data_IF_234427032918
#
_entry.id   IF_234427032918
#
_cell.length_a   1.000
_cell.length_b   1.000
_cell.length_c   1.000
_cell.angle_alpha   90.00
_cell.angle_beta   90.00
_cell.angle_gamma   90.00
#
_symmetry.space_group_name_H-M   'P 1'
#
loop_
_entity.id
_entity.type
_entity.pdbx_description
1 polymer ?
#
# COMPACT_ATOMS: atom_id res chain seq x y z
N UNK A 1 22.12 35.68 35.46
CA UNK A 1 21.39 35.84 34.40
C UNK A 1 22.39 34.34 34.13
N UNK A 2 21.32 32.94 33.70
CA UNK A 2 21.55 31.73 33.52
C UNK A 2 20.28 30.80 33.79
N UNK A 3 19.48 31.01 32.41
CA UNK A 3 18.46 30.27 31.88
C UNK A 3 18.85 28.87 32.24
N UNK A 4 17.99 28.21 33.07
CA UNK A 4 17.86 26.89 32.49
C UNK A 4 16.97 26.29 31.20
N UNK A 5 17.29 26.34 30.37
CA UNK A 5 16.62 25.79 29.00
C UNK A 5 15.92 24.18 29.31
N UNK A 6 15.01 24.41 29.36
CA UNK A 6 14.48 22.76 29.59
C UNK A 6 14.72 22.53 28.25
N UNK A 7 15.15 21.25 27.78
CA UNK A 7 15.33 21.19 26.50
C UNK A 7 14.80 19.01 26.85
N UNK A 8 14.09 19.07 26.98
CA UNK A 8 13.80 17.38 26.53
C UNK A 8 14.55 17.47 24.75
N UNK A 9 15.43 16.32 24.83
CA UNK A 9 16.01 15.77 23.54
C UNK A 9 14.97 15.30 22.43
N UNK A 10 15.86 15.31 21.42
CA UNK A 10 15.13 15.34 20.01
C UNK A 10 14.66 13.50 19.36
N UNK A 11 14.08 13.25 20.71
CA UNK A 11 13.87 11.55 20.21
C UNK A 11 11.92 11.56 19.52
N UNK A 12 12.03 12.39 19.35
CA UNK A 12 10.31 12.32 19.12
C UNK A 12 10.33 12.64 17.32
N UNK A 13 11.10 13.54 17.42
CA UNK A 13 11.32 13.67 15.97
C UNK A 13 12.29 12.90 15.31
N UNK A 14 13.57 12.15 15.88
CA UNK A 14 14.23 10.87 15.59
C UNK A 14 13.07 9.62 15.03
N UNK A 15 12.47 9.58 15.96
CA UNK A 15 11.66 8.53 16.10
C UNK A 15 10.55 8.13 14.89
N UNK A 16 10.07 9.61 14.71
CA UNK A 16 9.41 10.38 13.49
C UNK A 16 9.95 10.41 11.68
N UNK A 17 11.03 10.05 11.93
CA UNK A 17 12.16 10.06 11.20
C UNK A 17 12.37 8.37 10.42
N UNK A 18 12.68 7.85 11.72
CA UNK A 18 12.81 6.38 11.75
C UNK A 18 11.05 5.72 11.11
N UNK A 19 10.65 5.79 11.85
CA UNK A 19 9.28 5.67 11.27
C UNK A 19 8.70 5.92 10.20
N UNK A 20 9.50 7.51 9.32
CA UNK A 20 9.22 7.88 7.81
C UNK A 20 10.12 6.74 6.99
N UNK A 21 11.54 6.10 7.54
CA UNK A 21 11.91 5.52 6.78
C UNK A 21 11.79 3.87 6.93
N UNK A 22 11.22 3.55 8.06
CA UNK A 22 11.07 2.43 7.95
C UNK A 22 9.41 1.85 8.26
N UNK A 23 8.42 3.12 8.42
CA UNK A 23 6.80 3.10 8.30
C UNK A 23 6.05 2.47 6.92
N UNK A 24 7.23 2.46 5.87
CA UNK A 24 6.46 1.90 4.58
C UNK A 24 6.90 0.50 4.33
N UNK A 25 5.81 -0.58 4.72
CA UNK A 25 6.71 -2.41 4.40
C UNK A 25 6.66 -1.53 3.11
N UNK A 26 7.55 -2.77 2.44
CA UNK A 26 8.04 -3.03 1.13
C UNK A 26 6.73 -3.54 -0.01
N UNK A 27 5.74 -4.19 0.51
CA UNK A 27 4.36 -3.96 0.26
C UNK A 27 3.86 -3.05 -0.04
N UNK A 28 3.57 -1.93 1.00
CA UNK A 28 2.65 -0.70 1.28
C UNK A 28 3.63 0.38 0.05
N UNK A 29 5.31 0.18 -0.25
CA UNK A 29 5.91 0.57 -1.19
C UNK A 29 5.31 0.36 -2.78
N UNK A 30 5.12 -0.84 -2.62
CA UNK A 30 5.06 -1.55 -4.36
C UNK A 30 3.09 -0.94 -4.22
N UNK A 31 2.43 -1.37 -3.56
CA UNK A 31 1.08 -0.65 -3.70
C UNK A 31 0.78 -0.01 -4.04
N UNK A 32 1.50 1.20 -3.47
CA UNK A 32 1.35 3.04 -3.53
C UNK A 32 2.03 3.15 -4.92
N UNK A 33 2.75 2.62 -5.20
CA UNK A 33 3.69 3.14 -6.77
C UNK A 33 2.84 2.55 -7.80
N UNK A 34 1.72 1.41 -7.90
CA UNK A 34 0.87 1.08 -8.73
C UNK A 34 0.33 2.34 -9.70
N UNK A 35 0.59 1.79 -10.81
CA UNK A 35 -0.88 2.92 -12.04
C UNK A 35 -1.79 2.43 -11.26
N UNK A 36 -2.64 4.09 -11.54
CA UNK A 36 -4.03 3.94 -10.84
C UNK A 36 -5.21 3.00 -11.63
N UNK A 37 -4.87 2.59 -12.62
CA UNK A 37 -5.84 1.72 -13.01
C UNK A 37 -5.46 0.12 -12.27
N UNK A 38 -4.66 -0.10 -12.48
CA UNK A 38 -4.01 -1.51 -11.28
C UNK A 38 -4.65 -1.54 -10.26
N UNK A 39 -4.38 -0.16 -9.59
CA UNK A 39 -4.72 -0.25 -8.07
C UNK A 39 -6.91 -0.47 -8.15
N UNK A 40 -7.13 0.47 -9.08
CA UNK A 40 -8.37 0.54 -9.32
C UNK A 40 -8.53 -1.10 -9.63
N UNK A 41 -8.43 -1.79 -10.47
CA UNK A 41 -8.73 -3.24 -10.99
C UNK A 41 -8.30 -4.14 -9.35
N UNK A 42 -6.80 -4.34 -8.58
CA UNK A 42 -7.43 -5.00 -7.71
C UNK A 42 -8.68 -4.15 -6.47
N UNK A 43 -8.74 -3.44 -6.21
CA UNK A 43 -9.94 -2.64 -5.57
C UNK A 43 -11.13 -3.15 -5.76
N UNK A 44 -11.29 -2.84 -7.22
CA UNK A 44 -12.70 -3.71 -7.92
C UNK A 44 -12.90 -5.12 -7.10
N UNK A 45 -11.66 -6.15 -7.10
CA UNK A 45 -11.23 -7.29 -7.52
C UNK A 45 -11.57 -7.59 -5.53
N UNK A 46 -11.16 -6.48 -4.43
CA UNK A 46 -11.42 -6.79 -3.35
C UNK A 46 -12.96 -6.25 -2.72
N UNK A 47 -13.59 -5.81 -3.83
CA UNK A 47 -14.70 -5.05 -3.35
C UNK A 47 -14.66 -4.01 -2.05
N UNK A 48 -13.90 -3.38 -2.86
CA UNK A 48 -13.45 -1.72 -2.11
C UNK A 48 -14.06 -1.04 -3.13
N UNK A 49 -14.65 0.41 -2.63
CA UNK A 49 -15.12 1.72 -3.11
C UNK A 49 -13.81 2.22 -3.86
N UNK A 50 -14.49 3.50 -4.67
CA UNK A 50 -13.28 4.34 -5.41
C UNK A 50 -12.59 4.90 -4.52
N UNK A 51 -13.45 5.58 -3.00
CA UNK A 51 -12.49 6.48 -1.98
C UNK A 51 -11.09 5.96 -1.68
N UNK A 52 -11.37 4.72 -2.16
CA UNK A 52 -10.12 3.80 -1.55
C UNK A 52 -8.84 4.20 -2.12
N UNK A 53 -9.02 4.27 -3.96
CA UNK A 53 -8.09 4.00 -4.67
C UNK A 53 -7.01 5.45 -4.33
N UNK A 54 -7.35 6.33 -3.65
CA UNK A 54 -6.43 7.46 -3.31
C UNK A 54 -5.75 7.21 -1.85
N UNK A 55 -5.75 6.53 -1.33
CA UNK A 55 -5.21 5.96 -0.23
C UNK A 55 -3.97 5.49 -0.30
N UNK A 56 -3.29 5.47 0.38
CA UNK A 56 -1.93 4.32 0.76
C UNK A 56 -2.45 3.26 1.98
N UNK A 57 -1.60 2.27 1.20
CA UNK A 57 -1.81 0.74 2.22
C UNK A 57 -2.07 1.08 3.40
N UNK A 58 -1.16 1.67 4.15
CA UNK A 58 -0.61 2.31 5.49
C UNK A 58 -2.12 2.49 6.11
N UNK A 59 -3.15 3.66 5.17
CA UNK A 59 -4.43 4.43 5.68
C UNK A 59 -5.42 3.30 5.62
N UNK A 60 -5.47 2.17 4.90
CA UNK A 60 -6.54 1.51 5.03
C UNK A 60 -6.58 0.79 6.06
N UNK A 61 -7.68 0.72 6.91
CA UNK A 61 -7.84 -0.10 8.05
C UNK A 61 -7.27 -1.54 7.84
N UNK A 62 -7.39 -2.62 8.96
CA UNK A 62 -6.96 -3.91 8.72
C UNK A 62 -8.01 -5.01 8.02
N UNK A 63 -9.40 -4.62 8.34
CA UNK A 63 -10.31 -5.19 7.32
C UNK A 63 -10.19 -4.88 5.96
N UNK A 64 -9.94 -3.67 5.41
CA UNK A 64 -9.31 -3.20 3.74
C UNK A 64 -8.55 -3.99 3.68
N UNK A 65 -7.25 -4.10 4.70
CA UNK A 65 -6.00 -4.89 3.95
C UNK A 65 -6.49 -6.17 3.87
N UNK A 66 -7.13 -6.91 4.86
CA UNK A 66 -7.13 -8.48 4.69
C UNK A 66 -7.93 -8.83 3.03
N UNK A 67 -8.70 -8.16 2.87
CA UNK A 67 -9.82 -7.84 2.05
C UNK A 67 -8.67 -7.87 0.11
N UNK A 68 -7.95 -6.71 0.01
CA UNK A 68 -7.20 -6.36 -0.92
C UNK A 68 -5.50 -7.78 -0.88
N UNK A 69 -5.51 -8.09 0.47
CA UNK A 69 -4.21 -9.85 0.59
C UNK A 69 -5.31 -10.78 -0.23
N UNK A 70 -6.47 -11.00 0.12
CA UNK A 70 -6.86 -11.87 -0.14
C UNK A 70 -7.65 -11.71 -2.02
N UNK A 71 -7.58 -10.56 -2.51
CA UNK A 71 -7.88 -10.28 -3.76
C UNK A 71 -6.96 -10.72 -4.64
N UNK A 72 -5.94 -9.85 -4.15
CA UNK A 72 -3.95 -10.12 -4.84
C UNK A 72 -4.05 -11.38 -4.82
N UNK A 73 -3.54 -12.32 -3.93
CA UNK A 73 -3.97 -13.80 -4.04
C UNK A 73 -4.70 -14.32 -4.52
N UNK A 74 -6.12 -14.48 -4.79
CA UNK A 74 -6.90 -14.60 -5.47
C UNK A 74 -6.48 -14.41 -7.17
N UNK A 75 -6.10 -13.38 -7.70
CA UNK A 75 -5.60 -12.94 -8.98
C UNK A 75 -4.33 -13.47 -9.50
N UNK A 76 -3.74 -13.60 -8.36
CA UNK A 76 -2.07 -13.79 -9.10
C UNK A 76 -2.09 -15.24 -9.79
N UNK A 77 -2.98 -16.51 -9.21
CA UNK A 77 -2.48 -17.49 -9.87
C UNK A 77 -3.62 -17.68 -11.45
N UNK A 78 -4.37 -17.02 -11.44
CA UNK A 78 -5.41 -16.42 -12.81
C UNK A 78 -4.60 -16.24 -13.68
N UNK A 79 -4.06 -14.27 -13.31
CA UNK A 79 -3.15 -13.85 -13.64
C UNK A 79 -2.16 -14.53 -14.98
N UNK A 80 -1.79 -14.94 -13.85
CA UNK A 80 -0.41 -16.08 -14.61
C UNK A 80 -0.44 -16.92 -15.52
N UNK A 81 -1.86 -17.60 -15.36
CA UNK A 81 -2.46 -18.51 -16.83
C UNK A 81 -2.61 -17.49 -17.61
N UNK A 82 -2.90 -16.59 -17.79
CA UNK A 82 -3.60 -16.10 -18.51
C UNK A 82 -2.45 -14.92 -19.30
N UNK A 83 -1.46 -14.41 -18.56
CA UNK A 83 -0.34 -13.41 -19.48
C UNK A 83 0.45 -14.19 -20.03
N UNK A 84 1.02 -13.61 -21.52
CA UNK A 84 1.88 -14.24 -21.67
C UNK A 84 1.52 -15.02 -23.11
N UNK A 85 0.81 -15.04 -23.39
CA UNK A 85 -0.55 -15.72 -24.34
C UNK A 85 -0.66 -14.86 -25.87
N UNK A 86 -0.72 -15.33 -26.55
CA UNK A 86 -0.72 -14.02 -28.14
C UNK A 86 -2.19 -13.66 -28.00
N UNK A 87 -2.07 -12.35 -28.18
CA UNK A 87 -3.89 -11.53 -28.95
C UNK A 87 -4.88 -12.65 -29.62
N UNK A 88 -4.23 -13.44 -30.78
CA UNK A 88 -4.61 -14.77 -31.12
C UNK A 88 -5.09 -15.52 -30.58
N UNK A 89 -4.77 -15.94 -29.44
CA UNK A 89 -5.28 -17.26 -28.42
C UNK A 89 -6.98 -16.33 -27.95
N UNK A 90 -7.08 -15.06 -27.79
CA UNK A 90 -8.49 -14.36 -26.81
C UNK A 90 -9.42 -14.20 -27.77
N UNK A 91 -10.10 -15.45 -28.73
CA UNK A 91 -11.07 -15.18 -29.59
C UNK A 91 -12.42 -14.87 -29.37
#
# INVERSE_FOLDING_TARGET
>A
MGQIVDTAPPSADSIAQIHSLFGSSRIGCIYDKLDEDLKKGILVAAGLKMPHLKLKLSELDQLDKAKLHNAINALEPVIRKLAGHSISEFK
#
